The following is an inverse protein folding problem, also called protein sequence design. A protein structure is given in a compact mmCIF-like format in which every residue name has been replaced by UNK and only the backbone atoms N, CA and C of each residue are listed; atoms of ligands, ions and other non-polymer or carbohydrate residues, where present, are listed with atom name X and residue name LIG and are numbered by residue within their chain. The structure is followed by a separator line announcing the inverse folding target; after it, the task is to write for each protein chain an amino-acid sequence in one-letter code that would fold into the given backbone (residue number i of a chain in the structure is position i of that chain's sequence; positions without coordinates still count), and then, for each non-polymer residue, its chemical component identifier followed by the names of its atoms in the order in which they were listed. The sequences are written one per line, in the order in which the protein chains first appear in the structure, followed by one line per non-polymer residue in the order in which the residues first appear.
data_IF_532439226979
#
_entry.id   IF_532439226979
#
_cell.length_a   1.000
_cell.length_b   1.000
_cell.length_c   1.000
_cell.angle_alpha   90.00
_cell.angle_beta   90.00
_cell.angle_gamma   90.00
#
_symmetry.space_group_name_H-M   'P 1'
#
loop_
_entity.id
_entity.type
_entity.pdbx_description
1 polymer ?
#
# COMPACT_ATOMS: atom_id res chain seq x y z
N UNK A 1 2.56 3.57 -23.06
CA UNK A 1 2.49 2.46 -22.05
C UNK A 1 3.23 3.17 -21.35
N UNK A 2 3.16 3.17 -19.64
CA UNK A 2 4.11 3.15 -18.60
C UNK A 2 4.29 1.82 -17.45
N UNK A 3 5.80 1.54 -18.00
CA UNK A 3 5.53 -0.14 -17.73
C UNK A 3 6.37 0.82 -15.85
N UNK A 4 5.57 -0.26 -15.02
CA UNK A 4 6.17 -0.15 -13.55
C UNK A 4 6.71 -1.54 -13.12
N UNK A 5 7.14 -1.61 -11.90
CA UNK A 5 7.01 -2.34 -11.14
C UNK A 5 5.59 -2.97 -10.31
N UNK A 6 5.19 -2.78 -10.83
CA UNK A 6 3.55 -3.20 -9.99
C UNK A 6 2.44 -3.51 -11.34
N UNK A 7 2.89 -2.93 -12.35
CA UNK A 7 1.68 -3.39 -13.30
C UNK A 7 2.49 -2.40 -14.68
N UNK A 8 1.44 -2.34 -16.04
CA UNK A 8 1.01 -2.07 -16.59
C UNK A 8 0.33 -0.68 -16.94
N UNK A 9 0.68 0.25 -17.23
CA UNK A 9 -0.51 1.15 -17.58
C UNK A 9 -0.28 2.04 -19.20
N UNK A 10 -1.71 1.95 -19.46
CA UNK A 10 -2.29 2.83 -20.73
C UNK A 10 -2.86 3.77 -20.34
N UNK A 11 -4.11 4.77 -21.22
CA UNK A 11 -3.90 5.94 -20.83
C UNK A 11 -5.39 6.02 -20.47
N UNK A 12 -6.04 4.48 -20.57
CA UNK A 12 -7.87 4.45 -19.61
C UNK A 12 -8.07 2.80 -19.00
N UNK A 13 -6.72 2.07 -19.27
CA UNK A 13 -6.44 1.13 -17.87
C UNK A 13 -5.01 0.93 -17.23
N UNK A 14 -5.05 0.08 -15.99
CA UNK A 14 -4.00 -0.35 -15.78
C UNK A 14 -4.22 -1.99 -15.42
N UNK A 15 -3.06 -2.64 -16.36
CA UNK A 15 -2.76 -4.55 -15.92
C UNK A 15 -2.02 -4.10 -14.71
N UNK A 16 -2.70 -4.60 -13.39
CA UNK A 16 -1.48 -5.49 -11.89
C UNK A 16 -0.88 -6.57 -12.54
N UNK A 17 0.06 -6.78 -12.01
CA UNK A 17 1.37 -7.82 -12.50
C UNK A 17 0.56 -9.05 -11.16
N UNK A 18 1.19 -9.68 -11.83
CA UNK A 18 0.73 -11.30 -10.21
C UNK A 18 0.82 -10.99 -9.06
N UNK A 19 2.63 -10.35 -8.64
CA UNK A 19 2.91 -10.47 -7.78
C UNK A 19 1.86 -9.04 -6.93
N UNK A 20 1.50 -8.43 -7.52
CA UNK A 20 0.80 -7.00 -7.24
C UNK A 20 -0.74 -7.65 -6.72
N UNK A 21 -0.91 -8.64 -7.31
CA UNK A 21 -2.29 -9.36 -7.33
C UNK A 21 -2.34 -9.96 -5.87
N UNK A 22 -1.24 -10.68 -5.79
CA UNK A 22 -1.22 -11.75 -4.72
C UNK A 22 -0.56 -10.72 -3.66
N UNK A 23 0.04 -9.74 -3.87
CA UNK A 23 0.29 -8.36 -2.57
C UNK A 23 -0.63 -8.20 -1.80
N UNK A 24 -1.88 -7.37 -2.65
CA UNK A 24 -2.88 -6.35 -2.54
C UNK A 24 -3.79 -7.23 -1.81
N UNK A 25 -4.36 -8.87 -2.38
CA UNK A 25 -5.17 -9.97 -1.56
C UNK A 25 -4.56 -9.74 -0.17
N UNK A 26 -3.32 -10.06 0.22
CA UNK A 26 -3.07 -9.93 1.09
C UNK A 26 -2.53 -9.24 2.15
N UNK A 27 -2.39 -8.04 1.72
CA UNK A 27 -2.15 -6.73 2.15
C UNK A 27 -3.90 -6.45 2.67
N UNK A 28 -4.44 -6.73 2.07
CA UNK A 28 -6.31 -6.69 2.03
C UNK A 28 -6.56 -7.49 3.58
N UNK A 29 -6.42 -8.81 2.98
CA UNK A 29 -6.78 -10.14 4.50
C UNK A 29 -5.98 -9.48 5.44
N UNK A 30 -4.60 -8.79 5.75
CA UNK A 30 -3.89 -8.45 7.05
C UNK A 30 -4.41 -7.28 7.83
N UNK A 31 -5.48 -6.08 6.79
CA UNK A 31 -6.21 -5.38 7.62
C UNK A 31 -7.41 -5.10 7.71
N UNK A 32 -7.82 -6.61 7.31
CA UNK A 32 -9.46 -6.91 7.69
C UNK A 32 -9.12 -7.32 9.07
N UNK A 33 -8.02 -7.90 9.77
CA UNK A 33 -7.85 -7.98 10.87
C UNK A 33 -7.51 -6.97 12.17
N UNK A 34 -7.62 -6.20 11.55
CA UNK A 34 -7.70 -4.58 12.27
C UNK A 34 -8.92 -4.30 12.75
N UNK A 35 -10.08 -4.66 11.91
CA UNK A 35 -11.58 -4.08 12.11
C UNK A 35 -11.83 -2.75 12.03
N UNK A 36 -10.97 -2.10 11.23
CA UNK A 36 -11.21 -0.95 10.72
C UNK A 36 -12.06 -0.73 9.87
N UNK A 37 -12.94 0.07 9.04
CA UNK A 37 -13.97 0.44 8.27
C UNK A 37 -13.10 1.02 6.80
N UNK A 38 -13.05 -0.21 5.71
CA UNK A 38 -12.05 0.34 4.74
C UNK A 38 -12.39 1.96 3.90
N UNK A 39 -13.82 1.77 4.21
CA UNK A 39 -14.47 3.04 3.45
C UNK A 39 -13.78 4.45 4.02
N UNK A 40 -13.10 3.94 5.46
CA UNK A 40 -12.27 5.87 5.80
C UNK A 40 -10.81 5.70 5.43
N UNK A 41 -10.82 5.13 4.35
CA UNK A 41 -9.47 4.99 3.71
C UNK A 41 -9.29 5.11 2.12
N UNK A 42 -7.75 5.54 2.00
CA UNK A 42 -7.57 5.77 0.94
C UNK A 42 -6.26 4.77 0.62
N UNK A 43 -6.73 3.98 -0.68
CA UNK A 43 -5.90 2.77 -0.82
C UNK A 43 -5.19 2.64 -1.93
N UNK A 44 -3.75 3.11 -1.80
CA UNK A 44 -2.78 2.73 -2.81
C UNK A 44 -1.79 1.97 -3.49
N UNK A 45 -1.84 1.90 -4.37
CA UNK A 45 -0.43 1.11 -5.22
C UNK A 45 0.51 1.99 -5.85
N UNK A 46 1.95 1.97 -5.60
CA UNK A 46 2.91 2.48 -5.67
C UNK A 46 4.49 1.86 -5.41
N UNK A 47 4.97 2.33 -6.68
CA UNK A 47 6.87 2.13 -6.66
C UNK A 47 7.71 2.85 -5.49
N UNK A 48 8.31 2.19 -4.73
CA UNK A 48 9.11 2.10 -3.45
C UNK A 48 9.93 1.55 -3.34
N UNK A 49 11.30 2.65 -3.29
CA UNK A 49 12.80 2.07 -2.91
C UNK A 49 12.61 0.83 -1.63
N UNK A 50 13.18 0.35 -2.08
CA UNK A 50 13.36 -1.01 -0.62
C UNK A 50 14.25 -0.34 0.22
N UNK A 51 14.32 -0.05 1.48
CA UNK A 51 14.83 0.35 2.72
C UNK A 51 14.88 -1.00 3.78
N UNK A 52 15.48 -0.71 4.65
CA UNK A 52 15.62 -1.61 6.25
C UNK A 52 15.88 -2.96 5.85
N UNK A 53 16.68 -3.20 4.73
CA UNK A 53 16.72 -5.46 4.26
C UNK A 53 15.19 -5.14 3.45
N UNK A 54 14.46 -4.69 3.10
CA UNK A 54 13.40 -4.86 2.43
C UNK A 54 14.08 -5.03 0.94
N UNK A 55 13.44 -6.13 0.03
CA UNK A 55 13.64 -6.57 -1.46
C UNK A 55 15.41 -6.82 -1.35
N UNK A 56 15.28 -7.71 -2.56
CA UNK A 56 16.92 -7.79 -2.70
C UNK A 56 17.92 -7.18 -3.13
N UNK A 57 18.52 -6.59 -2.70
CA UNK A 57 19.98 -6.07 -3.68
C UNK A 57 19.38 -5.01 -4.28
N UNK A 58 18.81 -4.33 -3.03
CA UNK A 58 18.26 -2.56 -3.35
C UNK A 58 17.50 -2.17 -5.07
N UNK A 59 16.20 -3.59 -4.70
CA UNK A 59 15.74 -3.30 -5.51
C UNK A 59 14.46 -2.87 -5.53
N UNK A 60 13.64 -1.91 -6.30
CA UNK A 60 12.04 -1.43 -6.13
C UNK A 60 11.49 -2.41 -5.39
N UNK A 61 10.25 -1.92 -4.86
CA UNK A 61 9.38 -2.76 -3.88
C UNK A 61 8.05 -2.30 -4.37
N UNK A 62 7.19 -2.67 -4.25
CA UNK A 62 5.68 -2.58 -4.35
C UNK A 62 5.51 -2.07 -3.14
N UNK A 63 4.56 -0.80 -2.72
CA UNK A 63 3.85 -0.15 -1.63
C UNK A 63 2.74 -0.26 -1.88
N UNK A 64 2.09 -0.52 -0.82
CA UNK A 64 0.32 -0.97 -0.95
C UNK A 64 -0.01 -0.19 0.31
N UNK A 65 -0.61 1.22 0.26
CA UNK A 65 -1.21 2.52 1.64
C UNK A 65 -2.27 2.10 1.95
N UNK A 66 -2.72 1.98 3.25
CA UNK A 66 -4.24 2.22 3.43
C UNK A 66 -3.94 3.09 4.38
N UNK A 67 -4.06 4.71 3.42
CA UNK A 67 -4.17 6.11 4.34
C UNK A 67 -5.28 6.28 5.14
N UNK A 68 -5.90 6.27 6.33
CA UNK A 68 -6.86 6.68 7.03
C UNK A 68 -7.04 8.35 6.12
N UNK A 69 -8.66 8.63 6.30
CA UNK A 69 -8.96 9.90 5.02
C UNK A 69 -9.30 11.17 6.79
N UNK A 70 -9.11 12.16 6.47
CA UNK A 70 -9.17 12.85 7.37
C UNK A 70 -11.26 12.83 8.19
N UNK A 71 -11.14 13.42 9.31
CA UNK A 71 -12.59 13.42 9.55
C UNK A 71 -12.90 15.10 8.77
N UNK A 72 -13.97 14.54 8.25
CA UNK A 72 -14.90 15.98 7.19
C UNK A 72 -14.70 17.23 8.45
N UNK A 73 -14.09 17.84 7.97
CA UNK A 73 -14.15 19.14 8.14
C UNK A 73 -12.97 19.87 9.44
N UNK A 74 -12.50 18.77 9.40
CA UNK A 74 -11.48 19.05 10.68
C UNK A 74 -9.69 19.40 9.30
N UNK A 75 -9.43 20.26 9.56
CA UNK A 75 -8.15 20.01 9.23
C UNK A 75 -7.13 20.14 10.00
N UNK A 76 -6.19 19.33 10.46
CA UNK A 76 -5.12 19.56 11.62
C UNK A 76 -4.04 18.56 11.11
N UNK A 77 -2.50 19.26 11.84
CA UNK A 77 -1.90 18.97 11.81
C UNK A 77 -1.92 17.62 13.18
N UNK A 78 -1.14 16.64 12.67
CA UNK A 78 -1.09 15.09 13.86
C UNK A 78 -1.83 14.56 13.36
N UNK A 79 -1.91 12.77 13.68
CA UNK A 79 -2.60 12.04 13.92
C UNK A 79 -4.24 11.72 14.62
N UNK A 80 -4.51 12.48 15.09
CA UNK A 80 -5.47 13.00 15.77
C UNK A 80 -7.01 12.76 15.01
N UNK A 81 -6.60 13.30 13.58
CA UNK A 81 -8.23 14.05 13.19
C UNK A 81 -8.22 12.62 11.83
N UNK A 82 -7.65 11.24 12.14
CA UNK A 82 -7.97 10.45 11.06
C UNK A 82 -8.82 9.89 11.28
N UNK A 83 -9.93 9.26 10.38
CA UNK A 83 -10.65 8.37 10.59
C UNK A 83 -10.35 6.24 10.68
N UNK A 84 -8.79 6.53 11.34
CA UNK A 84 -8.37 4.92 11.71
C UNK A 84 -6.87 5.29 11.42
N UNK A 85 -6.08 4.54 11.84
CA UNK A 85 -4.64 4.18 11.84
C UNK A 85 -4.31 3.38 10.23
N UNK A 86 -3.51 4.70 9.81
CA UNK A 86 -2.84 4.47 8.31
C UNK A 86 -1.96 3.05 8.36
N UNK A 87 -2.26 1.85 7.53
CA UNK A 87 -1.01 0.32 7.30
C UNK A 87 -0.28 0.75 5.90
N UNK A 88 1.00 0.16 5.77
CA UNK A 88 1.27 0.50 4.41
C UNK A 88 2.31 -0.84 4.65
N UNK A 89 2.09 -1.61 3.50
CA UNK A 89 2.51 -2.78 3.34
C UNK A 89 3.84 -2.91 2.53
N UNK A 90 4.98 -3.56 2.41
CA UNK A 90 5.87 -3.52 1.62
C UNK A 90 5.84 -4.92 0.87
N UNK A 91 6.00 -5.28 -0.51
CA UNK A 91 5.58 -6.30 -1.04
C UNK A 91 6.71 -6.33 -2.13
N UNK A 92 6.96 -7.84 -1.85
CA UNK A 92 7.96 -8.12 -2.94
C UNK A 92 7.77 -8.22 -4.71
N UNK A 93 7.96 -7.91 -5.29
CA UNK A 93 7.71 -7.72 -6.94
C UNK A 93 7.98 -8.86 -7.63
N UNK A 94 8.80 -9.97 -6.73
CA UNK A 94 8.57 -10.91 -7.32
C UNK A 94 7.92 -11.94 -7.19
N UNK A 95 7.14 -12.30 -6.17
CA UNK A 95 6.01 -13.35 -5.38
C UNK A 95 4.73 -12.34 -4.85
N UNK A 96 4.96 -11.49 -4.39
CA UNK A 96 3.56 -10.54 -3.70
C UNK A 96 3.87 -10.96 -2.57
N UNK A 97 4.60 -11.24 -2.12
CA UNK A 97 4.90 -11.77 -0.43
C UNK A 97 5.15 -10.43 -0.18
N UNK A 98 4.43 -10.43 1.15
CA UNK A 98 4.26 -9.10 2.19
C UNK A 98 6.16 -9.64 3.04
N UNK A 99 6.49 -8.16 2.54
CA UNK A 99 8.04 -8.41 3.62
C UNK A 99 8.46 -7.61 4.43
N UNK A 100 7.02 -6.04 4.56
CA UNK A 100 7.70 -5.52 5.69
C UNK A 100 5.71 -4.78 5.69
N UNK A 101 5.28 -4.35 7.03
CA UNK A 101 4.18 -3.61 7.71
C UNK A 101 4.80 -2.54 8.53
N UNK A 102 4.01 -1.46 7.92
CA UNK A 102 4.00 -0.23 9.03
C UNK A 102 2.93 0.30 9.14
N UNK A 103 2.92 0.26 10.71
CA UNK A 103 1.98 1.11 11.03
C UNK A 103 2.26 2.53 10.71
N UNK A 104 1.36 3.83 10.62
CA UNK A 104 1.60 5.11 10.43
C UNK A 104 1.25 5.07 12.26
N UNK A 105 1.73 5.59 13.30
CA UNK A 105 1.22 6.67 14.19
C UNK A 105 0.82 7.38 13.90
#
# INVERSE_FOLDING_TARGET
MSKTIFGDADNDRVTLNTATVIGLRSAYADFEKSEQDINNFEVSVYERKASNGEGVDGKDVIGVSFTAKFIPGMKGLGNANRLGKSINYVISPENGEILAIYLAR
#
